data_IF_127966810750
#
_entry.id   IF_127966810750
#
_cell.length_a   1.000
_cell.length_b   1.000
_cell.length_c   1.000
_cell.angle_alpha   90.00
_cell.angle_beta   90.00
_cell.angle_gamma   90.00
#
_symmetry.space_group_name_H-M   'P 1'
#
loop_
_entity.id
_entity.type
_entity.pdbx_description
1 polymer ?
#
# COMPACT_ATOMS: atom_id res chain seq x y z
N UNK A 1 -10.97 59.20 34.00
CA UNK A 1 -9.96 60.06 33.61
C UNK A 1 -9.06 59.09 33.65
N UNK A 2 -8.61 58.78 32.35
CA UNK A 2 -7.12 58.06 31.42
C UNK A 2 -5.64 58.92 31.43
N UNK A 3 -4.70 58.25 32.06
CA UNK A 3 -4.02 58.56 30.95
C UNK A 3 -3.29 57.45 30.54
N UNK A 4 -3.10 56.75 29.51
CA UNK A 4 -2.31 56.79 28.33
C UNK A 4 -0.87 56.28 28.14
N UNK A 5 -0.44 55.43 27.27
CA UNK A 5 0.57 54.89 26.81
C UNK A 5 2.21 54.86 26.89
N UNK A 6 2.58 53.64 27.32
CA UNK A 6 3.78 53.81 26.59
C UNK A 6 4.40 51.99 26.78
N UNK A 7 4.58 51.52 25.43
CA UNK A 7 5.67 51.51 24.70
C UNK A 7 6.52 49.96 25.14
N UNK A 8 6.20 48.71 24.33
CA UNK A 8 6.85 47.43 24.26
C UNK A 8 8.49 48.03 23.70
N UNK A 9 9.28 47.09 23.72
CA UNK A 9 10.31 46.54 22.64
C UNK A 9 10.08 45.29 21.91
N UNK A 10 10.50 45.08 20.80
CA UNK A 10 10.32 43.91 20.59
C UNK A 10 11.32 43.19 20.39
N UNK A 11 11.59 41.43 20.69
CA UNK A 11 12.84 40.66 20.87
C UNK A 11 12.41 39.49 19.50
N UNK A 12 12.80 39.82 18.08
CA UNK A 12 13.57 38.53 17.39
C UNK A 12 12.43 37.41 16.82
N UNK A 13 12.07 37.34 15.74
CA UNK A 13 12.00 36.22 15.36
C UNK A 13 13.19 35.41 15.14
N UNK A 14 13.51 34.23 15.18
CA UNK A 14 14.56 33.11 14.73
C UNK A 14 13.91 32.50 14.42
N UNK A 15 13.82 32.10 13.23
CA UNK A 15 13.75 30.70 12.18
C UNK A 15 14.38 30.22 12.16
N UNK A 16 14.97 29.17 13.04
CA UNK A 16 15.88 28.21 12.75
C UNK A 16 15.35 27.05 11.66
N UNK A 17 15.57 26.92 10.52
CA UNK A 17 15.42 26.27 9.26
C UNK A 17 16.40 25.33 9.51
N UNK A 18 16.48 23.97 10.25
CA UNK A 18 16.93 22.69 10.22
C UNK A 18 17.25 22.70 8.60
N UNK A 19 18.03 21.36 8.45
CA UNK A 19 17.92 20.94 7.07
C UNK A 19 17.68 19.58 7.35
N UNK A 20 16.68 19.59 5.70
CA UNK A 20 16.25 18.24 5.29
C UNK A 20 17.74 17.58 4.94
N UNK A 21 17.93 16.68 5.64
CA UNK A 21 18.62 15.13 5.21
C UNK A 21 17.85 14.01 5.61
N UNK A 22 17.52 12.97 4.74
CA UNK A 22 16.89 11.49 4.87
C UNK A 22 18.20 10.27 5.76
N UNK A 23 17.81 10.10 6.60
CA UNK A 23 18.39 8.94 7.07
C UNK A 23 19.82 8.48 7.63
N UNK A 24 20.03 9.03 9.43
CA UNK A 24 20.98 8.34 9.62
C UNK A 24 20.04 7.57 10.60
N UNK A 25 20.29 5.94 10.80
CA UNK A 25 19.51 4.81 11.95
C UNK A 25 20.35 5.05 13.15
N UNK A 26 19.95 6.06 13.80
CA UNK A 26 20.56 6.36 15.29
C UNK A 26 20.96 4.68 16.43
N UNK A 27 22.23 4.75 16.28
CA UNK A 27 23.05 4.00 16.80
C UNK A 27 23.11 3.96 18.09
N UNK A 28 22.57 3.52 19.36
CA UNK A 28 22.31 3.39 20.55
C UNK A 28 23.28 2.22 21.48
N UNK A 29 24.49 2.51 22.29
CA UNK A 29 24.83 2.03 23.10
C UNK A 29 24.32 1.60 24.17
N UNK A 30 24.43 0.06 24.72
CA UNK A 30 23.70 0.04 26.04
C UNK A 30 24.27 0.89 27.34
N UNK A 31 24.98 1.45 27.51
CA UNK A 31 25.62 1.96 28.25
C UNK A 31 24.49 3.66 28.83
N UNK A 32 23.97 3.82 27.90
CA UNK A 32 23.24 5.14 28.41
C UNK A 32 22.06 5.25 28.84
N UNK A 33 21.07 3.85 29.25
CA UNK A 33 19.98 3.73 29.26
C UNK A 33 19.72 3.49 30.82
N UNK A 34 20.13 4.10 31.95
CA UNK A 34 19.76 4.19 33.17
C UNK A 34 18.94 5.02 33.35
N UNK A 35 18.67 5.95 32.31
CA UNK A 35 17.71 7.03 32.43
C UNK A 35 16.35 7.56 31.75
N UNK A 36 16.23 6.38 30.83
CA UNK A 36 15.51 6.58 29.94
C UNK A 36 13.80 5.21 30.36
N UNK A 37 12.84 6.00 31.60
CA UNK A 37 11.58 5.72 31.23
C UNK A 37 11.28 4.33 31.37
N UNK A 38 11.58 3.44 31.82
CA UNK A 38 11.13 2.11 32.39
C UNK A 38 9.80 1.78 32.18
N UNK A 39 8.38 2.93 31.87
CA UNK A 39 7.13 2.22 31.16
C UNK A 39 7.02 2.14 30.34
N UNK A 40 7.63 1.65 28.96
CA UNK A 40 7.54 1.15 27.97
C UNK A 40 8.27 -0.15 27.60
N UNK A 41 8.87 -0.82 28.83
CA UNK A 41 9.54 -1.89 27.95
C UNK A 41 8.27 -2.94 28.98
N UNK A 42 7.64 -3.83 27.67
CA UNK A 42 7.17 -5.24 28.42
C UNK A 42 7.85 -6.05 27.29
N UNK A 43 8.76 -6.81 27.58
CA UNK A 43 8.94 -8.18 26.29
C UNK A 43 8.11 -8.91 26.45
N UNK A 44 7.73 -9.66 25.33
CA UNK A 44 6.73 -10.52 25.03
C UNK A 44 6.51 -11.84 25.21
N UNK A 45 7.40 -12.37 25.65
CA UNK A 45 7.86 -13.53 26.04
C UNK A 45 7.41 -14.29 26.48
N UNK A 46 6.44 -13.97 27.67
CA UNK A 46 5.85 -14.85 28.39
C UNK A 46 4.02 -14.78 28.75
N UNK A 47 3.79 -14.03 27.13
CA UNK A 47 2.46 -14.66 27.15
C UNK A 47 1.99 -16.22 25.98
N UNK A 48 1.17 -16.58 27.44
CA UNK A 48 0.77 -17.94 26.93
C UNK A 48 -0.22 -17.92 25.16
N UNK A 49 -0.43 -18.93 24.62
CA UNK A 49 -0.88 -18.70 23.54
C UNK A 49 -2.25 -18.33 23.43
N UNK A 50 -2.72 -17.28 22.81
CA UNK A 50 -4.36 -16.88 22.40
C UNK A 50 -4.83 -18.02 21.70
N UNK A 51 -5.46 -19.61 22.08
CA UNK A 51 -5.79 -19.90 22.06
C UNK A 51 -7.13 -19.64 20.60
N UNK A 52 -6.62 -19.47 19.44
CA UNK A 52 -7.46 -18.95 18.68
C UNK A 52 -9.08 -19.74 17.58
N UNK A 53 -10.05 -19.74 18.77
CA UNK A 53 -11.19 -20.31 18.69
C UNK A 53 -11.57 -19.90 17.30
N UNK A 54 -11.68 -20.36 16.63
CA UNK A 54 -12.61 -20.51 15.52
C UNK A 54 -12.79 -18.79 14.90
N UNK A 55 -12.28 -18.30 14.16
CA UNK A 55 -12.83 -17.19 13.31
C UNK A 55 -13.31 -17.91 11.58
N UNK A 56 -14.36 -18.76 12.17
CA UNK A 56 -15.31 -19.36 10.82
C UNK A 56 -15.05 -18.29 9.15
N UNK A 57 -14.43 -19.00 8.47
CA UNK A 57 -14.87 -18.06 7.22
C UNK A 57 -16.03 -17.50 6.65
N UNK A 58 -16.19 -16.28 6.75
CA UNK A 58 -17.47 -15.49 6.35
C UNK A 58 -17.00 -15.32 4.68
N UNK A 59 -17.74 -15.99 3.96
CA UNK A 59 -17.32 -15.75 2.84
C UNK A 59 -18.17 -14.78 2.16
N UNK A 60 -16.93 -14.09 1.07
CA UNK A 60 -16.46 -12.61 0.75
C UNK A 60 -17.98 -12.51 -0.34
N UNK A 61 -19.09 -11.98 -0.08
CA UNK A 61 -19.74 -11.32 -1.15
C UNK A 61 -18.57 -11.13 -1.88
N UNK A 62 -18.21 -11.38 -2.90
CA UNK A 62 -17.33 -10.19 -4.00
C UNK A 62 -18.70 -9.84 -4.84
N UNK A 63 -18.41 -7.97 -4.74
CA UNK A 63 -19.00 -6.87 -5.19
C UNK A 63 -18.69 -6.93 -6.77
N UNK A 64 -19.10 -7.83 -7.90
CA UNK A 64 -18.82 -7.78 -9.36
C UNK A 64 -18.73 -6.12 -9.42
N UNK A 65 -18.18 -5.51 -10.09
CA UNK A 65 -18.76 -4.44 -10.67
C UNK A 65 -18.77 -4.64 -12.32
N UNK A 66 -19.85 -4.34 -13.15
CA UNK A 66 -19.56 -4.65 -14.56
C UNK A 66 -19.22 -3.71 -15.50
N UNK A 67 -17.87 -4.38 -15.73
CA UNK A 67 -17.14 -4.48 -17.63
C UNK A 67 -17.03 -5.16 -18.24
N UNK A 68 -18.13 -4.93 -19.35
CA UNK A 68 -17.69 -5.95 -20.65
C UNK A 68 -18.16 -6.97 -20.66
N UNK A 69 -18.81 -7.48 -22.06
CA UNK A 69 -19.33 -8.34 -23.11
C UNK A 69 -20.00 -8.79 -23.81
N UNK A 70 -20.32 -7.83 -25.01
CA UNK A 70 -20.76 -8.71 -26.10
C UNK A 70 -20.00 -7.97 -27.65
N UNK A 71 -19.44 -9.15 -28.07
CA UNK A 71 -18.92 -9.75 -29.06
C UNK A 71 -18.68 -11.01 -29.89
N UNK A 72 -19.91 -11.69 -29.84
CA UNK A 72 -19.80 -13.14 -30.42
C UNK A 72 -18.82 -13.33 -31.80
N UNK A 73 -18.51 -14.48 -31.85
CA UNK A 73 -17.85 -15.17 -32.86
C UNK A 73 -16.79 -14.80 -34.19
N UNK A 74 -16.38 -15.46 -34.69
CA UNK A 74 -15.73 -16.79 -34.80
C UNK A 74 -14.36 -16.93 -34.91
N UNK A 75 -13.82 -17.84 -34.83
CA UNK A 75 -12.61 -18.99 -35.43
C UNK A 75 -12.22 -18.24 -36.65
N UNK A 76 -10.67 -18.90 -36.20
CA UNK A 76 -9.83 -19.77 -36.08
C UNK A 76 -8.31 -19.88 -36.52
N UNK A 77 -7.56 -20.98 -36.53
CA UNK A 77 -6.33 -21.50 -36.99
C UNK A 77 -5.11 -20.55 -36.98
N UNK A 78 -4.26 -21.41 -36.50
CA UNK A 78 -2.84 -21.16 -35.75
C UNK A 78 -2.27 -21.89 -37.40
N UNK A 79 -0.66 -22.30 -36.80
CA UNK A 79 0.75 -21.59 -37.55
C UNK A 79 1.41 -22.25 -38.33
N UNK A 80 2.01 -21.64 -39.17
CA UNK A 80 3.50 -22.34 -39.89
C UNK A 80 4.29 -21.01 -40.39
N UNK A 81 5.64 -20.91 -40.18
CA UNK A 81 6.92 -21.63 -39.93
C UNK A 81 7.78 -21.76 -41.53
N UNK A 82 9.03 -21.10 -41.46
CA UNK A 82 9.92 -21.50 -42.55
C UNK A 82 10.34 -20.06 -43.21
N UNK A 83 11.32 -19.25 -43.08
CA UNK A 83 12.96 -19.64 -43.42
C UNK A 83 13.10 -18.95 -44.56
N UNK A 84 13.84 -18.06 -44.69
CA UNK A 84 14.96 -17.85 -45.60
C UNK A 84 15.96 -18.82 -45.91
N UNK A 85 16.34 -18.98 -46.68
CA UNK A 85 17.91 -18.63 -47.25
C UNK A 85 18.79 -18.36 -48.68
N UNK A 86 19.36 -17.52 -49.28
CA UNK A 86 20.32 -17.59 -50.28
C UNK A 86 20.55 -18.14 -51.20
N UNK A 87 21.26 -17.41 -52.38
CA UNK A 87 22.36 -16.98 -52.86
C UNK A 87 22.61 -16.99 -54.25
N UNK A 88 22.64 -15.96 -55.02
CA UNK A 88 24.17 -15.75 -55.78
C UNK A 88 24.82 -16.41 -56.87
N UNK A 89 25.13 -15.54 -57.91
CA UNK A 89 25.84 -15.53 -58.76
C UNK A 89 25.49 -16.87 -60.18
N UNK A 90 26.02 -15.97 -60.98
CA UNK A 90 26.99 -15.39 -61.75
C UNK A 90 27.51 -16.40 -63.17
N UNK A 91 27.49 -16.19 -64.25
CA UNK A 91 28.67 -16.69 -65.24
C UNK A 91 28.13 -16.39 -66.54
N UNK A 92 29.04 -15.43 -66.89
CA UNK A 92 29.12 -15.50 -69.27
C UNK A 92 30.20 -15.93 -69.00
N UNK A 93 31.13 -16.28 -70.22
CA UNK A 93 30.95 -15.46 -71.93
C UNK A 93 30.91 -16.68 -72.70
N UNK A 94 30.76 -15.62 -73.99
CA UNK A 94 31.97 -15.71 -74.75
C UNK A 94 31.28 -16.41 -76.67
N UNK A 95 31.79 -15.32 -77.77
CA UNK A 95 32.20 -15.66 -78.87
C UNK A 95 30.33 -15.53 -79.93
N UNK A 96 29.97 -15.17 -80.75
CA UNK A 96 30.73 -14.22 -82.33
C UNK A 96 29.73 -14.75 -83.13
N UNK A 97 29.19 -13.94 -84.59
CA UNK A 97 29.38 -13.40 -85.34
C UNK A 97 28.34 -12.54 -86.36
N UNK A 98 28.91 -11.85 -87.10
CA UNK A 98 28.71 -10.74 -87.55
C UNK A 98 27.08 -10.49 -88.23
N UNK A 99 26.49 -9.13 -88.71
CA UNK A 99 25.50 -8.94 -89.06
C UNK A 99 25.26 -9.22 -90.45
N UNK A 100 23.65 -9.44 -90.84
CA UNK A 100 22.71 -9.90 -92.20
C UNK A 100 21.80 -8.66 -91.82
N UNK A 101 21.84 -7.85 -93.03
CA UNK A 101 20.73 -6.83 -93.20
C UNK A 101 19.55 -7.27 -93.88
N UNK A 102 18.25 -7.02 -92.89
CA UNK A 102 16.74 -6.24 -93.47
C UNK A 102 16.15 -7.81 -94.07
N UNK A 103 14.61 -7.01 -94.40
CA UNK A 103 13.53 -6.04 -93.77
C UNK A 103 12.58 -6.91 -93.60
N UNK A 104 11.95 -6.34 -92.05
CA UNK A 104 10.84 -6.94 -91.80
C UNK A 104 10.20 -5.98 -90.77
N UNK A 105 9.83 -4.84 -91.11
CA UNK A 105 8.72 -4.74 -90.00
C UNK A 105 6.90 -4.68 -89.97
N UNK A 106 6.91 -6.53 -89.45
CA UNK A 106 5.84 -6.51 -89.11
C UNK A 106 5.92 -7.88 -87.62
N UNK A 107 6.54 -7.21 -86.80
CA UNK A 107 5.84 -7.99 -85.52
C UNK A 107 6.10 -7.07 -84.03
N UNK A 108 5.63 -6.13 -84.49
CA UNK A 108 5.59 -5.28 -83.37
C UNK A 108 4.03 -5.09 -82.80
N UNK A 109 3.04 -5.70 -83.56
CA UNK A 109 1.53 -5.77 -83.41
C UNK A 109 0.71 -7.04 -82.98
N UNK A 110 1.59 -7.80 -82.66
CA UNK A 110 1.21 -9.13 -81.60
C UNK A 110 1.06 -8.96 -80.37
N UNK A 111 2.34 -7.75 -79.81
CA UNK A 111 1.90 -7.84 -78.51
C UNK A 111 1.30 -6.73 -77.74
N UNK A 112 0.59 -5.87 -78.62
CA UNK A 112 0.07 -4.85 -77.53
C UNK A 112 -1.46 -5.17 -77.29
N UNK A 113 -2.28 -7.11 -77.31
CA UNK A 113 -3.30 -7.28 -77.03
C UNK A 113 -3.45 -7.83 -75.62
N UNK A 114 -2.00 -7.47 -74.93
CA UNK A 114 -1.99 -7.85 -73.39
C UNK A 114 -1.19 -6.88 -72.18
N UNK A 115 -1.21 -5.52 -73.09
CA UNK A 115 -0.72 -4.16 -72.24
C UNK A 115 -2.14 -3.30 -71.92
N UNK A 116 -2.48 -3.42 -70.56
CA UNK A 116 -3.37 -2.10 -70.17
C UNK A 116 -3.28 -0.75 -71.10
N UNK A 117 -4.54 -0.47 -71.16
CA UNK A 117 -4.56 1.06 -71.51
C UNK A 117 -3.98 1.94 -70.69
N UNK A 118 -2.49 2.87 -71.46
CA UNK A 118 -2.32 3.92 -70.12
C UNK A 118 -3.06 4.61 -69.43
N UNK A 119 -4.45 4.77 -69.56
CA UNK A 119 -5.64 5.36 -69.09
C UNK A 119 -5.82 4.65 -67.62
N UNK A 120 -6.02 3.08 -68.07
CA UNK A 120 -6.08 2.53 -66.72
C UNK A 120 -4.88 2.21 -65.46
N UNK A 121 -3.45 2.27 -66.20
CA UNK A 121 -2.26 2.49 -65.24
C UNK A 121 -1.83 3.76 -64.57
N UNK A 122 -2.84 4.30 -65.42
CA UNK A 122 -2.73 6.14 -64.23
C UNK A 122 -3.70 6.32 -63.57
N UNK A 123 -5.03 5.82 -64.17
CA UNK A 123 -6.30 5.83 -62.72
C UNK A 123 -5.65 4.52 -61.48
N UNK A 124 -5.09 3.63 -61.78
CA UNK A 124 -4.68 3.12 -60.76
C UNK A 124 -3.35 3.77 -59.99
N UNK A 125 -2.73 4.49 -60.72
CA UNK A 125 -1.25 4.87 -60.08
C UNK A 125 -2.12 6.37 -59.14
N UNK A 126 -3.15 6.85 -59.79
CA UNK A 126 -3.49 7.85 -58.84
C UNK A 126 -4.60 7.51 -57.59
N UNK A 127 -5.12 6.35 -57.81
CA UNK A 127 -5.53 5.49 -56.38
C UNK A 127 -4.48 5.26 -55.48
N UNK A 128 -3.28 4.71 -55.91
CA UNK A 128 -2.53 4.17 -55.05
C UNK A 128 -2.13 5.80 -54.23
N UNK A 129 -1.86 6.90 -54.69
CA UNK A 129 -1.04 8.06 -54.84
C UNK A 129 -2.31 8.51 -53.61
N UNK A 130 -3.54 8.03 -53.61
CA UNK A 130 -4.53 8.66 -52.99
C UNK A 130 -4.69 7.93 -51.53
N UNK A 131 -4.20 6.58 -51.67
CA UNK A 131 -4.08 5.77 -50.49
C UNK A 131 -3.06 5.78 -49.72
N UNK A 132 -1.94 5.94 -50.04
CA UNK A 132 -0.54 6.19 -49.43
C UNK A 132 -1.04 7.55 -49.00
N UNK A 133 -1.44 8.91 -49.34
CA UNK A 133 -2.13 9.68 -48.79
C UNK A 133 -2.51 9.88 -47.61
N UNK A 134 -3.54 9.03 -47.64
CA UNK A 134 -4.46 8.25 -46.55
C UNK A 134 -3.49 7.58 -45.50
N UNK A 135 -3.07 7.22 -45.95
CA UNK A 135 -1.95 6.22 -44.80
C UNK A 135 -0.90 7.06 -44.13
N UNK A 136 -0.37 8.02 -44.67
CA UNK A 136 0.56 8.89 -44.33
C UNK A 136 0.10 9.63 -43.24
N UNK A 137 -1.48 9.99 -43.48
CA UNK A 137 -1.61 11.09 -42.43
C UNK A 137 -2.59 10.13 -41.29
N UNK A 138 -2.68 8.65 -41.59
CA UNK A 138 -2.73 7.62 -40.04
C UNK A 138 -1.69 7.58 -39.61
N UNK A 139 -0.41 7.70 -40.20
CA UNK A 139 0.89 7.31 -39.74
C UNK A 139 1.08 8.36 -38.61
N UNK A 140 1.25 9.67 -39.45
CA UNK A 140 1.28 11.01 -37.91
C UNK A 140 -0.07 10.98 -37.25
N UNK A 141 -0.69 10.71 -37.02
CA UNK A 141 -1.98 10.48 -36.08
C UNK A 141 -1.78 9.67 -35.37
N UNK A 142 -1.05 8.36 -35.74
CA UNK A 142 -0.25 7.16 -34.55
C UNK A 142 0.85 7.68 -33.78
N UNK A 143 1.75 8.66 -34.75
CA UNK A 143 2.88 8.95 -34.19
C UNK A 143 2.26 10.25 -32.96
N UNK A 144 1.29 10.77 -33.01
CA UNK A 144 1.31 11.78 -32.68
C UNK A 144 0.56 11.27 -31.07
N UNK A 145 -0.28 10.35 -31.78
CA UNK A 145 -0.63 9.38 -30.38
C UNK A 145 0.76 8.89 -29.60
N UNK A 146 1.02 8.28 -30.22
CA UNK A 146 2.15 7.78 -29.44
C UNK A 146 3.49 8.46 -28.56
N UNK A 147 3.22 10.07 -29.07
CA UNK A 147 3.88 10.72 -28.30
C UNK A 147 3.33 11.49 -27.14
N UNK A 148 1.96 11.40 -27.16
CA UNK A 148 1.50 11.62 -26.20
C UNK A 148 1.31 10.94 -25.16
N UNK A 149 1.11 9.12 -25.76
CA UNK A 149 1.17 8.30 -24.66
C UNK A 149 2.42 7.72 -23.88
N UNK A 150 3.23 7.95 -24.41
CA UNK A 150 4.87 8.28 -24.14
C UNK A 150 5.00 9.14 -23.30
N UNK A 151 3.95 10.50 -23.14
CA UNK A 151 4.51 11.25 -22.03
C UNK A 151 3.31 10.94 -20.72
N UNK A 152 2.63 10.79 -20.67
CA UNK A 152 1.58 10.09 -20.43
C UNK A 152 2.03 8.70 -19.37
N UNK A 153 3.11 8.06 -19.85
CA UNK A 153 3.78 6.91 -19.38
C UNK A 153 5.09 7.30 -18.35
N UNK A 154 5.57 8.49 -18.86
CA UNK A 154 6.52 9.04 -18.46
C UNK A 154 6.21 9.42 -16.88
N UNK A 155 4.83 10.34 -16.88
CA UNK A 155 4.08 10.64 -15.43
C UNK A 155 3.93 9.84 -14.51
N UNK A 156 3.80 8.85 -15.08
CA UNK A 156 3.09 7.40 -14.06
C UNK A 156 4.17 7.22 -13.06
N UNK A 157 5.19 7.26 -12.84
CA UNK A 157 6.44 7.26 -11.87
C UNK A 157 6.06 8.60 -10.67
N UNK A 158 6.09 9.33 -11.21
CA UNK A 158 5.65 10.65 -10.50
C UNK A 158 4.38 10.25 -9.53
N UNK A 159 3.26 10.32 -10.47
CA UNK A 159 2.01 10.23 -10.13
C UNK A 159 1.72 8.45 -8.59
N UNK A 160 2.42 7.81 -8.97
CA UNK A 160 2.57 6.77 -8.20
C UNK A 160 3.42 7.81 -6.87
N UNK A 161 4.44 8.23 -7.03
CA UNK A 161 5.38 8.34 -5.94
C UNK A 161 4.40 9.71 -5.06
N UNK A 162 3.65 10.54 -5.69
CA UNK A 162 2.60 11.54 -5.13
C UNK A 162 1.47 10.40 -4.22
N UNK A 163 1.40 9.51 -5.16
CA UNK A 163 0.10 8.90 -4.10
C UNK A 163 0.18 7.69 -3.31
N UNK A 164 1.62 7.60 -2.80
CA UNK A 164 2.32 6.93 -2.16
C UNK A 164 2.40 7.87 -0.85
N UNK A 165 2.69 8.94 -1.32
CA UNK A 165 2.90 10.34 -0.01
C UNK A 165 1.63 10.76 0.15
N UNK A 166 0.53 10.62 -0.56
CA UNK A 166 -0.67 11.13 -0.27
C UNK A 166 -1.72 10.06 0.80
N UNK A 167 -1.12 8.56 0.41
CA UNK A 167 -1.37 7.48 1.65
C UNK A 167 -0.93 7.31 3.01
N UNK A 168 0.47 7.50 2.61
CA UNK A 168 0.81 7.98 3.72
C UNK A 168 0.42 9.24 5.21
N UNK A 169 0.16 10.10 3.94
CA UNK A 169 -0.41 11.64 4.99
C UNK A 169 -1.76 10.90 5.54
N UNK A 170 -2.75 10.61 5.27
CA UNK A 170 -4.03 10.01 5.01
C UNK A 170 -4.21 9.24 6.54
N UNK A 171 -3.19 8.36 6.30
CA UNK A 171 -2.69 7.20 7.07
C UNK A 171 -1.89 7.66 8.66
N UNK A 172 -1.45 8.44 8.34
CA UNK A 172 -0.58 9.07 9.96
C UNK A 172 -1.98 10.60 10.36
N UNK A 173 -2.66 11.25 9.66
CA UNK A 173 -4.13 12.10 9.59
C UNK A 173 -5.04 10.93 10.62
N UNK A 174 -5.22 9.68 10.35
CA UNK A 174 -6.52 8.75 10.55
C UNK A 174 -6.10 8.46 11.97
N UNK A 175 -4.79 7.61 11.98
CA UNK A 175 -4.13 7.21 13.08
C UNK A 175 -3.81 7.76 14.25
N UNK A 176 -3.65 9.91 13.71
CA UNK A 176 -3.85 11.01 14.85
C UNK A 176 -4.77 11.36 15.41
N UNK A 177 -5.97 10.91 15.01
CA UNK A 177 -7.47 11.39 15.02
C UNK A 177 -7.60 10.07 16.05
N UNK A 178 -7.28 9.25 15.67
CA UNK A 178 -7.92 7.55 16.54
C UNK A 178 -7.19 7.43 18.00
N UNK A 179 -5.85 8.01 18.14
CA UNK A 179 -4.86 7.95 19.27
C UNK A 179 -5.79 8.45 20.68
N UNK A 180 -6.47 8.77 21.15
CA UNK A 180 -7.13 8.76 22.38
C UNK A 180 -7.92 8.65 22.66
N UNK A 181 -9.00 7.46 21.18
CA UNK A 181 -9.62 6.43 21.60
C UNK A 181 -9.38 5.01 22.20
N UNK A 182 -10.07 4.87 22.68
CA UNK A 182 -9.91 3.53 23.52
C UNK A 182 -11.14 2.45 23.09
N UNK A 183 -10.98 1.07 23.41
CA UNK A 183 -12.07 0.40 22.81
C UNK A 183 -12.06 -0.42 24.17
N UNK A 184 -13.30 -0.69 24.63
CA UNK A 184 -13.45 -1.82 25.52
C UNK A 184 -14.60 -2.92 25.01
N UNK A 185 -14.28 -4.38 25.30
CA UNK A 185 -14.99 -5.23 24.63
C UNK A 185 -15.55 -6.33 25.92
N UNK A 186 -16.62 -6.72 25.54
CA UNK A 186 -16.89 -7.48 26.96
C UNK A 186 -17.74 -6.51 28.13
N UNK A 187 -17.92 -5.58 28.05
CA UNK A 187 -19.17 -4.54 28.86
C UNK A 187 -20.07 -5.17 28.57
N UNK A 188 -21.10 -6.11 29.61
CA UNK A 188 -22.29 -6.66 29.23
C UNK A 188 -23.18 -5.03 28.80
N UNK A 189 -24.29 -5.12 28.32
CA UNK A 189 -25.43 -4.64 27.99
C UNK A 189 -26.25 -3.88 29.12
N UNK A 190 -26.73 -2.46 29.26
CA UNK A 190 -27.06 -2.22 30.17
C UNK A 190 -26.97 -2.01 31.33
N UNK A 191 -25.84 -2.78 31.51
CA UNK A 191 -24.50 -2.24 33.18
C UNK A 191 -24.66 -0.88 33.16
N UNK A 192 -24.37 0.07 31.95
CA UNK A 192 -24.10 1.15 32.01
C UNK A 192 -25.14 1.99 32.55
N UNK A 193 -26.47 1.56 33.00
CA UNK A 193 -27.81 2.80 32.83
C UNK A 193 -27.90 3.85 31.88
N UNK A 194 -28.28 4.86 32.14
CA UNK A 194 -28.21 5.92 31.85
C UNK A 194 -27.42 6.82 30.85
N UNK A 195 -25.84 6.65 31.61
CA UNK A 195 -25.18 7.65 31.22
C UNK A 195 -23.41 6.64 31.29
N UNK A 196 -22.91 6.16 30.32
CA UNK A 196 -22.17 5.16 29.82
C UNK A 196 -20.86 6.57 30.15
N UNK A 197 -20.40 7.64 30.29
CA UNK A 197 -19.75 8.10 30.58
C UNK A 197 -18.93 8.13 31.90
N UNK A 198 -20.09 8.38 32.86
CA UNK A 198 -20.07 8.01 34.19
C UNK A 198 -20.11 6.98 34.61
N UNK A 199 -20.48 5.73 34.21
CA UNK A 199 -19.99 4.67 34.46
C UNK A 199 -18.70 4.30 34.01
N UNK A 200 -18.10 4.59 33.05
CA UNK A 200 -16.44 4.44 32.73
C UNK A 200 -16.10 5.04 33.66
N UNK A 201 -16.35 5.96 34.13
CA UNK A 201 -15.34 7.01 35.20
C UNK A 201 -15.15 6.18 36.49
N UNK A 202 -16.20 5.52 37.10
CA UNK A 202 -16.28 5.07 38.23
C UNK A 202 -15.00 3.87 37.86
N UNK A 203 -15.88 2.73 36.75
CA UNK A 203 -15.45 1.70 35.89
C UNK A 203 -13.81 1.47 36.47
N UNK A 204 -13.09 2.36 36.09
CA UNK A 204 -11.41 2.53 35.14
C UNK A 204 -10.78 2.45 36.36
N UNK A 205 -11.10 3.04 37.00
CA UNK A 205 -10.65 3.05 38.79
C UNK A 205 -10.27 2.14 39.22
N UNK A 206 -11.47 1.15 39.35
CA UNK A 206 -11.94 -0.33 39.86
C UNK A 206 -11.33 -1.13 39.22
N UNK A 207 -11.34 -1.32 38.13
CA UNK A 207 -10.94 -2.66 36.98
C UNK A 207 -9.25 -2.07 37.11
N UNK A 208 -8.65 -1.27 36.96
CA UNK A 208 -7.15 -0.98 36.51
C UNK A 208 -6.49 -0.69 38.09
N UNK A 209 -6.90 -0.25 39.24
CA UNK A 209 -6.74 -0.19 40.18
C UNK A 209 -5.54 1.32 40.50
N UNK A 210 -6.09 2.08 38.99
CA UNK A 210 -4.93 3.25 38.94
C UNK A 210 -5.72 4.42 39.78
N UNK A 211 -4.79 5.45 40.25
CA UNK A 211 -5.33 6.32 40.51
C UNK A 211 -5.67 7.77 39.97
N UNK A 212 -6.17 8.19 39.10
CA UNK A 212 -6.27 9.65 38.31
C UNK A 212 -6.20 10.81 38.73
N UNK A 213 -5.00 11.61 38.52
CA UNK A 213 -4.84 12.84 38.60
C UNK A 213 -4.20 13.67 37.64
N UNK A 214 -4.61 14.52 36.70
CA UNK A 214 -6.47 14.91 37.19
C UNK A 214 -7.09 13.92 37.01
N UNK A 215 -8.82 13.97 37.64
CA UNK A 215 -9.61 13.24 37.35
C UNK A 215 -9.99 12.60 35.96
N UNK A 216 -10.45 11.44 35.62
CA UNK A 216 -10.60 11.03 34.00
C UNK A 216 -11.86 11.90 33.74
N UNK A 217 -11.24 12.24 32.31
CA UNK A 217 -12.31 12.97 31.53
C UNK A 217 -12.29 13.12 30.10
N UNK A 218 -13.87 12.22 29.85
CA UNK A 218 -13.77 11.81 28.28
C UNK A 218 -14.57 13.35 27.64
N UNK A 219 -13.82 13.35 26.00
CA UNK A 219 -14.52 14.26 24.69
C UNK A 219 -15.90 13.71 24.63
N UNK A 220 -16.01 12.06 24.28
CA UNK A 220 -17.10 11.51 24.04
C UNK A 220 -16.97 10.02 24.47
N UNK A 221 -18.05 9.43 24.72
CA UNK A 221 -18.50 8.00 24.90
C UNK A 221 -19.62 7.37 24.64
N UNK A 222 -19.50 6.27 23.85
CA UNK A 222 -20.76 5.81 23.60
C UNK A 222 -20.45 4.18 23.01
N UNK A 223 -21.44 3.44 22.76
CA UNK A 223 -21.39 2.35 21.95
C UNK A 223 -21.47 2.00 20.81
N UNK A 224 -20.39 1.20 20.27
CA UNK A 224 -20.53 0.96 18.65
C UNK A 224 -21.46 0.04 18.40
N UNK A 225 -23.14 0.68 17.81
CA UNK A 225 -23.92 -0.66 17.79
C UNK A 225 -23.45 -0.89 16.44
N UNK A 226 -23.47 -2.14 16.33
CA UNK A 226 -23.22 -3.17 14.79
C UNK A 226 -25.05 -3.35 14.23
N UNK A 227 -24.96 -2.90 13.37
CA UNK A 227 -26.35 -3.87 12.54
C UNK A 227 -26.29 -5.06 12.33
N UNK A 228 -25.14 -5.86 13.89
CA UNK A 228 -24.61 -7.26 12.91
C UNK A 228 -24.28 -7.77 14.96
N UNK A 229 -25.15 -6.90 15.56
CA UNK A 229 -25.08 -8.06 17.04
C UNK A 229 -26.14 -8.77 17.71
N UNK A 230 -27.18 -8.84 16.39
CA UNK A 230 -28.40 -8.92 16.66
C UNK A 230 -27.86 -10.95 16.69
N UNK A 231 -27.01 -11.40 15.64
CA UNK A 231 -26.65 -12.33 15.14
C UNK A 231 -25.41 -13.46 16.08
N UNK A 232 -24.69 -12.45 16.88
CA UNK A 232 -23.43 -12.83 17.48
C UNK A 232 -23.83 -13.18 18.67
N UNK A 233 -24.47 -12.32 19.56
CA UNK A 233 -24.74 -12.63 21.46
C UNK A 233 -23.57 -11.97 21.48
N UNK A 234 -22.76 -11.33 21.23
CA UNK A 234 -21.46 -10.59 21.83
C UNK A 234 -21.90 -9.10 22.48
N UNK A 235 -21.69 -8.61 23.15
CA UNK A 235 -22.10 -7.44 24.14
C UNK A 235 -21.42 -6.14 22.89
N UNK A 236 -22.01 -5.08 22.57
CA UNK A 236 -21.17 -4.43 21.74
C UNK A 236 -20.44 -3.63 22.32
N UNK A 237 -18.98 -3.14 21.26
CA UNK A 237 -18.19 -2.43 22.33
C UNK A 237 -18.14 -1.16 22.57
N UNK A 238 -17.70 -0.64 23.45
CA UNK A 238 -18.04 0.84 23.84
C UNK A 238 -16.42 1.76 23.40
N UNK A 239 -16.65 2.58 22.43
CA UNK A 239 -15.56 3.59 22.49
C UNK A 239 -15.49 4.88 23.34
N UNK A 240 -14.46 5.38 23.69
CA UNK A 240 -14.27 6.53 24.97
C UNK A 240 -13.01 6.83 24.28
N UNK A 241 -13.45 8.31 23.66
CA UNK A 241 -12.46 9.35 23.48
C UNK A 241 -11.94 10.23 24.84
N UNK A 242 -10.72 9.82 24.88
CA UNK A 242 -9.95 10.58 26.50
C UNK A 242 -9.50 12.21 26.08
N UNK A 243 -9.63 12.90 26.78
CA UNK A 243 -9.04 14.27 27.00
C UNK A 243 -7.93 14.35 26.93
N UNK A 244 -7.31 13.59 28.18
CA UNK A 244 -5.94 13.34 28.01
C UNK A 244 -5.30 12.08 27.47
N UNK A 245 -4.21 11.72 26.79
CA UNK A 245 -3.52 11.44 25.80
C UNK A 245 -2.94 10.17 26.96
N UNK A 246 -1.96 10.89 27.99
CA UNK A 246 -1.32 10.31 29.19
C UNK A 246 -2.21 9.35 29.58
N UNK A 247 -3.40 9.62 30.07
CA UNK A 247 -4.40 8.83 31.09
C UNK A 247 -4.97 7.66 29.59
N UNK A 248 -5.16 7.70 28.57
CA UNK A 248 -5.72 6.74 27.48
C UNK A 248 -4.45 5.49 27.47
N UNK A 249 -3.26 6.30 27.30
CA UNK A 249 -2.07 5.14 27.17
C UNK A 249 -1.80 4.50 28.50
N UNK A 250 -2.11 4.84 29.60
CA UNK A 250 -1.61 4.11 31.00
C UNK A 250 -3.08 3.24 31.22
N UNK A 251 -4.04 3.36 30.27
CA UNK A 251 -5.36 2.59 30.87
C UNK A 251 -4.58 1.26 29.61
N UNK A 252 -4.10 1.38 28.48
CA UNK A 252 -3.87 0.63 27.53
C UNK A 252 -2.60 0.00 27.95
N UNK A 253 -1.27 0.64 28.75
CA UNK A 253 -0.26 -0.53 29.36
C UNK A 253 -0.68 -0.99 30.43
N UNK A 254 -1.98 -0.60 31.05
CA UNK A 254 -2.25 -1.50 32.02
C UNK A 254 -2.83 -2.83 32.11
N UNK A 255 -3.52 -2.22 30.73
CA UNK A 255 -4.62 -3.67 30.32
C UNK A 255 -3.48 -4.52 29.18
N UNK A 256 -2.15 -4.40 28.74
CA UNK A 256 -1.51 -5.42 28.40
C UNK A 256 -0.87 -5.47 29.60
N UNK A 257 -0.33 -5.04 30.61
CA UNK A 257 0.84 -6.04 31.51
C UNK A 257 -0.35 -6.58 32.19
N UNK A 258 -1.75 -6.26 32.87
CA UNK A 258 -2.44 -7.44 33.60
C UNK A 258 -3.32 -8.19 33.19
N UNK A 259 -3.48 -7.96 31.64
CA UNK A 259 -4.17 -8.74 30.53
C UNK A 259 -5.93 -8.34 30.78
N UNK A 260 -7.09 -9.63 30.56
CA UNK A 260 -8.25 -9.01 30.24
C UNK A 260 -8.96 -8.58 32.24
N UNK A 261 -9.46 -7.76 32.26
CA UNK A 261 -10.23 -7.56 33.50
C UNK A 261 -11.33 -8.44 33.42
N UNK A 262 -11.75 -8.62 35.04
CA UNK A 262 -12.83 -9.62 35.43
C UNK A 262 -14.06 -8.52 35.75
N UNK A 263 -15.11 -8.19 35.47
CA UNK A 263 -15.96 -7.39 35.29
C UNK A 263 -17.88 -8.19 35.92
N UNK A 264 -17.80 -8.28 37.14
CA UNK A 264 -18.76 -9.28 37.63
C UNK A 264 -18.74 -11.18 36.89
N UNK A 265 -17.62 -11.32 36.79
CA UNK A 265 -17.40 -12.86 35.99
C UNK A 265 -17.07 -12.49 34.44
N UNK A 266 -17.63 -11.24 33.88
CA UNK A 266 -17.00 -10.81 32.67
C UNK A 266 -15.88 -10.46 32.30
N UNK A 267 -15.10 -11.04 31.18
CA UNK A 267 -13.93 -10.70 30.45
C UNK A 267 -14.20 -9.19 29.63
N UNK A 268 -13.62 -8.14 30.43
CA UNK A 268 -13.36 -6.95 29.77
C UNK A 268 -12.17 -7.10 28.78
N UNK A 269 -12.07 -6.59 27.90
CA UNK A 269 -10.41 -6.36 27.03
C UNK A 269 -10.51 -4.68 26.52
N UNK A 270 -8.92 -4.37 26.74
CA UNK A 270 -9.18 -2.95 26.46
C UNK A 270 -8.22 -2.67 25.17
N UNK A 271 -8.64 -2.11 24.04
CA UNK A 271 -7.55 -2.28 23.10
C UNK A 271 -7.54 -0.23 22.42
N UNK A 272 -6.43 0.26 22.20
CA UNK A 272 -6.36 1.57 21.02
C UNK A 272 -6.75 0.89 19.71
N UNK A 273 -7.67 2.38 19.51
CA UNK A 273 -8.59 1.92 18.31
C UNK A 273 -7.79 2.51 16.80
N UNK A 274 -7.35 1.65 16.56
CA UNK A 274 -6.16 1.53 15.17
C UNK A 274 -7.03 1.75 13.83
N UNK A 275 -6.97 2.25 12.64
CA UNK A 275 -7.55 2.00 11.41
C UNK A 275 -7.21 0.69 10.86
N UNK A 276 -8.20 0.09 9.89
CA UNK A 276 -7.98 -0.87 9.64
C UNK A 276 -7.16 -1.20 8.44
N UNK A 277 -5.97 -0.37 8.05
CA UNK A 277 -4.64 -0.56 7.30
C UNK A 277 -4.01 -0.48 8.40
N UNK A 278 -3.40 0.19 9.93
CA UNK A 278 -2.58 -0.18 11.07
C UNK A 278 -2.64 -1.32 11.75
N UNK A 279 -4.21 -2.07 11.73
CA UNK A 279 -4.38 -3.19 12.31
C UNK A 279 -4.01 -4.42 11.14
N UNK A 280 -4.12 -4.29 9.90
CA UNK A 280 -3.00 -4.70 8.89
C UNK A 280 -2.08 -5.45 8.93
N UNK A 281 -1.23 -4.30 9.34
CA UNK A 281 0.26 -3.87 9.42
C UNK A 281 0.46 -4.56 10.85
N UNK A 282 -0.15 -4.34 11.94
CA UNK A 282 -0.18 -5.03 12.90
C UNK A 282 0.26 -6.38 12.83
N UNK A 283 -1.12 -6.84 12.49
CA UNK A 283 -1.50 -8.35 12.28
C UNK A 283 -0.25 -8.95 11.37
N UNK A 284 0.15 -8.28 10.12
CA UNK A 284 1.82 -8.92 9.58
C UNK A 284 2.73 -9.29 10.46
N UNK A 285 3.29 -8.27 11.33
CA UNK A 285 4.47 -8.08 12.46
C UNK A 285 3.75 -9.37 13.48
N UNK A 286 2.38 -9.44 13.97
CA UNK A 286 2.24 -10.65 14.73
C UNK A 286 2.49 -12.35 14.06
N UNK A 287 2.54 -12.16 12.64
CA UNK A 287 2.96 -13.46 11.95
C UNK A 287 4.32 -13.57 11.89
N UNK A 288 5.15 -13.31 12.12
CA UNK A 288 6.58 -13.17 12.50
C UNK A 288 7.16 -13.79 13.60
N UNK A 289 5.79 -13.61 14.37
CA UNK A 289 6.09 -14.22 16.34
C UNK A 289 7.11 -15.47 16.55
N UNK A 290 5.92 -16.29 15.87
CA UNK A 290 6.68 -18.12 15.65
C UNK A 290 8.50 -18.06 15.31
N UNK A 291 8.94 -17.18 14.20
CA UNK A 291 9.93 -17.14 13.76
C UNK A 291 11.41 -16.67 14.72
N UNK A 292 10.51 -15.45 15.27
CA UNK A 292 11.15 -14.58 16.67
C UNK A 292 11.45 -15.81 17.51
N UNK A 293 10.26 -16.16 18.04
CA UNK A 293 10.71 -17.16 19.43
C UNK A 293 11.09 -18.58 19.10
N UNK A 294 11.11 -19.06 17.79
CA UNK A 294 12.19 -19.72 17.33
C UNK A 294 13.89 -19.74 17.19
N UNK A 295 14.05 -18.62 17.27
CA UNK A 295 15.67 -17.69 17.30
C UNK A 295 16.09 -17.20 18.63
N UNK A 296 14.68 -17.31 19.58
CA UNK A 296 14.84 -16.77 20.91
C UNK A 296 15.43 -15.56 20.60
N UNK A 297 15.38 -14.71 20.13
CA UNK A 297 15.03 -13.10 20.08
C UNK A 297 14.08 -12.15 20.90
N UNK A 298 14.11 -11.56 21.97
CA UNK A 298 13.21 -10.66 22.33
C UNK A 298 12.87 -9.75 21.67
N UNK A 299 11.52 -9.58 21.15
CA UNK A 299 11.15 -8.43 20.93
C UNK A 299 9.28 -7.45 21.38
N UNK A 300 8.74 -6.57 20.70
CA UNK A 300 8.09 -5.88 21.75
C UNK A 300 7.48 -5.12 20.17
N UNK A 301 6.03 -5.14 20.22
CA UNK A 301 4.93 -4.69 18.62
C UNK A 301 4.76 -2.88 19.69
N UNK A 302 5.58 -2.08 19.32
CA UNK A 302 4.85 -0.40 19.87
C UNK A 302 4.16 0.26 18.42
N UNK A 303 3.58 1.28 19.76
CA UNK A 303 2.93 2.01 18.45
C UNK A 303 3.42 3.03 17.49
N UNK A 304 2.97 3.10 16.24
CA UNK A 304 1.22 2.54 15.93
C UNK A 304 1.54 1.35 15.76
N UNK A 305 2.68 1.06 14.64
CA UNK A 305 3.06 -0.56 14.35
C UNK A 305 4.50 -0.84 13.85
N UNK A 306 5.45 -0.91 15.26
CA UNK A 306 6.93 -0.73 15.10
C UNK A 306 7.39 -1.82 15.97
N UNK A 307 7.70 -2.93 14.70
CA UNK A 307 8.25 -4.22 16.06
C UNK A 307 9.89 -3.67 16.26
N UNK A 308 10.04 -4.05 17.27
CA UNK A 308 11.54 -3.77 18.08
C UNK A 308 11.84 -5.24 18.61
N UNK A 309 12.95 -5.43 17.97
CA UNK A 309 13.61 -6.36 18.68
C UNK A 309 15.41 -6.65 19.48
N UNK A 310 15.75 -6.98 20.28
CA UNK A 310 17.24 -7.06 20.65
C UNK A 310 17.68 -8.46 20.18
N UNK A 311 18.82 -8.26 19.43
CA UNK A 311 19.60 -9.15 19.09
C UNK A 311 21.34 -8.77 19.12
N UNK A 312 21.86 -9.61 19.68
CA UNK A 312 23.07 -9.24 19.89
C UNK A 312 23.24 -8.02 20.47
N UNK A 313 22.72 -7.95 21.52
CA UNK A 313 22.48 -6.69 22.66
C UNK A 313 22.63 -5.22 22.08
N UNK A 314 21.97 -5.60 20.95
CA UNK A 314 21.48 -4.07 20.06
C UNK A 314 20.03 -4.34 19.98
N UNK A 315 19.48 -2.62 20.23
CA UNK A 315 17.65 -2.60 19.78
C UNK A 315 17.40 -2.50 18.22
N UNK A 316 16.59 -2.73 17.65
CA UNK A 316 16.57 -2.60 15.77
C UNK A 316 14.85 -2.36 15.90
N UNK A 317 14.44 -1.52 15.40
CA UNK A 317 13.42 -1.08 14.54
C UNK A 317 12.89 -1.27 13.30
N UNK A 318 11.83 -1.84 13.45
CA UNK A 318 11.33 -2.74 11.88
C UNK A 318 10.02 -1.42 11.84
N UNK A 319 9.78 -1.24 10.59
CA UNK A 319 8.67 -0.65 10.57
C UNK A 319 7.64 -1.13 9.57
N UNK A 320 8.19 -1.88 8.44
CA UNK A 320 7.65 -2.74 7.50
C UNK A 320 7.74 -3.82 8.37
N UNK A 321 7.19 -4.80 7.51
CA UNK A 321 6.97 -6.25 7.85
C UNK A 321 8.22 -6.80 7.21
N UNK A 322 8.51 -6.68 5.70
CA UNK A 322 9.31 -6.85 4.37
C UNK A 322 10.84 -6.70 5.19
N UNK A 323 11.53 -5.60 5.96
CA UNK A 323 12.75 -5.26 6.12
C UNK A 323 12.88 -6.62 7.49
N UNK A 324 11.90 -6.76 8.58
CA UNK A 324 12.29 -7.79 9.16
C UNK A 324 12.28 -9.05 8.66
N UNK A 325 11.85 -9.32 7.97
CA UNK A 325 11.85 -10.93 7.10
C UNK A 325 12.79 -11.05 7.10
N UNK A 326 13.06 -10.21 5.73
CA UNK A 326 14.57 -10.20 4.89
C UNK A 326 15.62 -10.47 5.86
N UNK A 327 15.47 -9.52 7.74
CA UNK A 327 16.56 -9.94 8.44
C UNK A 327 16.27 -11.20 8.94
N UNK A 328 15.69 -11.91 9.26
CA UNK A 328 15.23 -12.85 9.81
C UNK A 328 15.53 -14.18 8.72
N UNK A 329 15.12 -14.10 7.40
CA UNK A 329 15.89 -15.21 6.85
C UNK A 329 17.40 -15.07 6.30
N UNK A 330 17.87 -13.60 6.88
CA UNK A 330 19.57 -13.67 6.46
C UNK A 330 20.00 -13.88 7.77
N UNK A 331 19.05 -14.34 8.58
CA UNK A 331 19.66 -15.07 9.88
C UNK A 331 19.45 -16.57 10.18
N UNK A 332 18.81 -16.95 8.99
CA UNK A 332 18.16 -18.56 9.09
C UNK A 332 19.71 -19.38 8.18
N UNK A 333 19.93 -18.36 7.26
CA UNK A 333 21.09 -18.99 6.38
C UNK A 333 22.38 -19.00 6.71
N UNK A 334 22.60 -18.14 7.51
CA UNK A 334 24.16 -17.77 8.42
C UNK A 334 24.14 -19.21 9.52
N UNK A 335 23.10 -19.34 9.55
CA UNK A 335 23.08 -20.79 10.67
C UNK A 335 23.13 -21.97 9.93
N UNK A 336 23.26 -22.48 8.55
CA UNK A 336 23.41 -23.31 7.84
C UNK A 336 24.66 -23.73 7.27
N UNK A 337 25.36 -22.74 7.13
CA UNK A 337 27.06 -22.69 6.81
C UNK A 337 27.83 -22.90 8.26
#
# INVERSE_FOLDING_TARGET
MRPLAAASPARDQQRGRGPDTPGEVGELTAGELHSFNAHTLYWDNHCPPVQNNGISQGRLLTYASPHRGETQGEEGLSPTSGADPYTENSEGPHVGDKPTSGPGEQNLAQHSSGIPPISDLSMASASIRTDLACFCEKVMDLDQCLTTVKEHIGMVPEHDAELRTLRAKIMDLDERSRRDNVHFFGIPEHKEGTDIKAFLKSLLPELTGLTFSPPLEFQRVHRISPLLTVTSGRPCPVIACFLCHEQARLVLSTARSQGPFLLEGHKVRVAADFSRIMNEKRKAFLALRPQLRKLDIKFGLFEPARMRITYNDKLRDFIETMDLGSFLDDLTQCSMD
#
